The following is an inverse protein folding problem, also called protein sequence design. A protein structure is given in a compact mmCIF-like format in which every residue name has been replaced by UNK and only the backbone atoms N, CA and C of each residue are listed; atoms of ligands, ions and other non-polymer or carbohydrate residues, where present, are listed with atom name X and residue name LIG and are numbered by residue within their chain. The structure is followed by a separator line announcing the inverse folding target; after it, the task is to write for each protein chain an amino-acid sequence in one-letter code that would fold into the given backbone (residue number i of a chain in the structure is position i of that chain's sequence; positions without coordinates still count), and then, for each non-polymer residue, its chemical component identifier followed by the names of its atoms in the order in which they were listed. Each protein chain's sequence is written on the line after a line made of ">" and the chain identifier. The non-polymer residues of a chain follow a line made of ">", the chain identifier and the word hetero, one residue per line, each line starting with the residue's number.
data_IF_059880731379
#
_entry.id   IF_059880731379
#
_cell.length_a   1.000
_cell.length_b   1.000
_cell.length_c   1.000
_cell.angle_alpha   90.00
_cell.angle_beta   90.00
_cell.angle_gamma   90.00
#
_symmetry.space_group_name_H-M   'P 1'
#
loop_
_entity.id
_entity.type
_entity.pdbx_description
1 polymer ?
#
# COMPACT_ATOMS: atom_id res chain seq x y z
N UNK A 1 71.90 -35.26 -53.18
CA UNK A 1 70.07 -35.40 -52.96
C UNK A 1 70.12 -34.01 -52.33
N UNK A 2 70.22 -32.87 -52.88
CA UNK A 2 69.21 -31.95 -53.72
C UNK A 2 67.93 -31.80 -52.90
N UNK A 3 67.82 -30.44 -52.76
CA UNK A 3 66.58 -29.57 -52.55
C UNK A 3 65.57 -29.94 -51.12
N UNK A 4 65.16 -29.21 -51.04
CA UNK A 4 64.75 -28.08 -50.89
C UNK A 4 64.42 -26.84 -50.29
N UNK A 5 64.98 -25.62 -50.16
CA UNK A 5 64.70 -24.22 -49.39
C UNK A 5 63.49 -23.60 -49.69
N UNK A 6 62.57 -23.99 -48.54
CA UNK A 6 61.17 -23.60 -48.76
C UNK A 6 61.73 -21.24 -48.61
N UNK A 7 61.95 -20.72 -49.42
CA UNK A 7 61.86 -19.50 -48.92
C UNK A 7 60.42 -18.82 -49.67
N UNK A 8 59.96 -19.10 -48.73
CA UNK A 8 58.21 -18.29 -48.68
C UNK A 8 58.46 -17.00 -48.55
N UNK A 9 58.67 -16.26 -49.30
CA UNK A 9 58.40 -14.70 -49.40
C UNK A 9 57.13 -14.31 -48.38
N UNK A 10 57.32 -13.72 -47.12
CA UNK A 10 55.54 -13.15 -46.80
C UNK A 10 56.22 -11.84 -47.41
N UNK A 11 55.22 -11.58 -48.81
CA UNK A 11 55.25 -10.47 -48.98
C UNK A 11 53.88 -9.80 -47.89
N UNK A 12 54.36 -9.15 -46.86
CA UNK A 12 53.65 -7.97 -46.04
C UNK A 12 52.91 -7.19 -47.17
N UNK A 13 52.00 -7.20 -48.10
CA UNK A 13 51.36 -6.25 -48.70
C UNK A 13 50.95 -5.10 -48.37
N UNK A 14 52.06 -4.04 -48.33
CA UNK A 14 51.80 -2.53 -47.28
C UNK A 14 49.87 -2.52 -47.30
N UNK A 15 49.55 -2.59 -45.54
CA UNK A 15 48.04 -2.28 -45.55
C UNK A 15 47.93 -1.15 -45.62
N UNK A 16 47.03 -0.65 -46.91
CA UNK A 16 46.73 0.14 -47.25
C UNK A 16 46.18 0.86 -46.04
N UNK A 17 46.35 2.22 -45.81
CA UNK A 17 45.54 2.94 -45.05
C UNK A 17 43.78 2.86 -45.20
N UNK A 18 42.94 2.15 -44.37
CA UNK A 18 41.15 2.50 -44.93
C UNK A 18 41.08 3.48 -44.69
N UNK A 19 40.28 4.30 -45.82
CA UNK A 19 39.75 5.87 -45.69
C UNK A 19 38.76 5.23 -44.28
N UNK A 20 38.75 6.18 -43.06
CA UNK A 20 37.77 5.88 -42.45
C UNK A 20 36.39 6.78 -43.40
N UNK A 21 35.67 5.92 -44.19
CA UNK A 21 34.26 6.64 -44.43
C UNK A 21 33.52 7.49 -43.09
N UNK A 22 33.63 8.07 -42.73
CA UNK A 22 32.85 9.40 -41.59
C UNK A 22 31.98 9.14 -41.68
N UNK A 23 31.42 9.55 -40.42
CA UNK A 23 29.68 8.83 -40.73
C UNK A 23 28.72 9.99 -41.69
N UNK A 24 28.13 9.86 -42.02
CA UNK A 24 27.18 10.55 -43.35
C UNK A 24 25.96 11.50 -42.13
N UNK A 25 25.92 12.47 -42.31
CA UNK A 25 24.74 13.18 -41.55
C UNK A 25 23.16 12.37 -41.88
N UNK A 26 23.36 11.82 -42.28
CA UNK A 26 22.08 11.30 -42.40
C UNK A 26 22.08 10.19 -41.42
N UNK A 27 23.41 9.30 -41.30
CA UNK A 27 23.68 8.17 -40.36
C UNK A 27 23.55 8.67 -39.14
N UNK A 28 23.91 9.74 -39.14
CA UNK A 28 24.38 10.54 -37.94
C UNK A 28 22.57 10.80 -37.23
N UNK A 29 21.76 11.32 -38.18
CA UNK A 29 19.99 11.92 -37.51
C UNK A 29 19.74 10.60 -37.54
N UNK A 30 19.67 9.56 -38.04
CA UNK A 30 18.96 8.66 -37.95
C UNK A 30 19.04 7.64 -36.75
N UNK A 31 20.61 7.66 -36.39
CA UNK A 31 21.51 7.06 -35.12
C UNK A 31 20.64 8.05 -33.77
N UNK A 32 20.74 9.34 -33.94
CA UNK A 32 20.02 10.55 -32.90
C UNK A 32 18.62 9.55 -32.99
N UNK A 33 17.84 9.66 -33.69
CA UNK A 33 16.15 9.42 -33.65
C UNK A 33 15.91 8.31 -33.11
N UNK A 34 16.40 7.24 -33.09
CA UNK A 34 16.84 6.08 -32.57
C UNK A 34 16.72 6.17 -30.89
N UNK A 35 17.99 6.70 -30.52
CA UNK A 35 18.46 6.70 -29.51
C UNK A 35 17.22 7.76 -28.53
N UNK A 36 16.68 8.60 -29.04
CA UNK A 36 15.19 9.46 -28.53
C UNK A 36 14.20 7.99 -28.57
N UNK A 37 13.52 7.43 -30.05
CA UNK A 37 12.89 7.06 -29.19
C UNK A 37 12.86 5.69 -28.24
N UNK A 38 14.11 5.58 -28.33
CA UNK A 38 14.42 4.70 -27.11
C UNK A 38 14.27 5.03 -25.64
N UNK A 39 14.67 5.94 -25.72
CA UNK A 39 15.39 6.99 -24.16
C UNK A 39 14.05 7.79 -23.45
N UNK A 40 13.37 8.16 -24.54
CA UNK A 40 11.89 8.86 -23.79
C UNK A 40 10.84 8.22 -23.22
N UNK A 41 10.67 7.15 -24.01
CA UNK A 41 9.80 5.95 -22.72
C UNK A 41 10.38 5.47 -21.79
N UNK A 42 11.34 4.85 -21.80
CA UNK A 42 12.77 4.71 -20.44
C UNK A 42 12.53 5.98 -19.46
N UNK A 43 12.85 7.03 -19.72
CA UNK A 43 12.75 8.20 -18.92
C UNK A 43 11.44 8.42 -18.13
N UNK A 44 10.01 8.13 -18.90
CA UNK A 44 9.05 7.86 -18.66
C UNK A 44 8.23 6.84 -17.93
N UNK A 45 8.60 5.53 -18.05
CA UNK A 45 8.77 4.84 -17.24
C UNK A 45 8.92 4.76 -16.22
N UNK A 46 10.58 5.34 -15.83
CA UNK A 46 11.12 5.21 -14.47
C UNK A 46 10.28 6.60 -13.57
N UNK A 47 9.79 7.51 -14.02
CA UNK A 47 8.85 8.42 -13.55
C UNK A 47 7.68 7.72 -12.73
N UNK A 48 6.94 7.16 -13.37
CA UNK A 48 5.65 6.20 -13.44
C UNK A 48 6.11 5.35 -12.02
N UNK A 49 7.54 4.60 -11.95
CA UNK A 49 7.95 3.97 -11.16
C UNK A 49 7.95 3.84 -10.00
N UNK A 50 8.41 5.13 -9.71
CA UNK A 50 8.88 5.90 -8.51
C UNK A 50 7.54 6.57 -8.00
N UNK A 51 6.50 7.19 -8.55
CA UNK A 51 5.21 7.62 -8.21
C UNK A 51 4.25 6.27 -7.54
N UNK A 52 4.58 4.91 -8.28
CA UNK A 52 3.85 3.59 -7.61
C UNK A 52 4.57 3.56 -6.50
N UNK A 53 5.98 3.47 -6.65
CA UNK A 53 6.58 3.72 -4.99
C UNK A 53 6.44 3.96 -3.92
N UNK A 54 6.26 5.44 -3.87
CA UNK A 54 5.73 6.27 -2.88
C UNK A 54 3.80 5.80 -2.80
N UNK A 55 2.91 5.42 -3.80
CA UNK A 55 2.33 4.51 -2.91
C UNK A 55 1.90 3.42 -1.67
N UNK A 56 2.97 2.68 -2.62
CA UNK A 56 3.02 1.18 -1.63
C UNK A 56 3.19 1.97 -0.61
N UNK A 57 4.40 2.44 0.17
CA UNK A 57 4.45 3.00 1.26
C UNK A 57 3.75 3.89 2.32
N UNK A 58 2.66 4.11 1.75
CA UNK A 58 1.28 4.76 2.14
C UNK A 58 1.05 4.10 2.61
N UNK A 59 0.16 3.06 1.90
CA UNK A 59 -0.59 2.35 1.85
C UNK A 59 0.11 1.41 2.91
N UNK A 60 1.16 0.42 3.06
CA UNK A 60 1.55 -0.15 4.36
C UNK A 60 1.37 0.57 5.63
N UNK A 61 1.74 1.58 5.35
CA UNK A 61 1.86 2.66 6.89
C UNK A 61 0.22 2.63 7.45
N UNK A 62 -0.30 2.82 5.99
CA UNK A 62 -2.35 3.45 6.76
C UNK A 62 -2.37 2.01 7.38
N UNK A 63 -2.12 0.62 6.58
CA UNK A 63 -2.40 -0.90 6.92
C UNK A 63 -1.95 -0.67 8.45
N UNK A 64 -0.67 -0.72 8.75
CA UNK A 64 0.16 -0.78 10.11
C UNK A 64 -0.91 -0.32 11.12
N UNK A 65 -1.08 1.13 11.05
CA UNK A 65 -2.26 2.28 11.76
C UNK A 65 -3.37 1.46 12.18
N UNK A 66 -3.97 0.64 10.69
CA UNK A 66 -5.33 0.18 11.24
C UNK A 66 -5.29 -1.20 12.22
N UNK A 67 -4.30 -1.59 11.49
CA UNK A 67 -4.27 -2.84 12.36
C UNK A 67 -4.13 -2.51 14.11
N UNK A 68 -3.18 -1.70 14.11
CA UNK A 68 -2.59 -1.09 15.68
C UNK A 68 -3.94 -0.72 16.35
N UNK A 69 -4.71 0.51 15.71
CA UNK A 69 -5.91 0.58 16.01
C UNK A 69 -6.83 -0.70 16.51
N UNK A 70 -7.11 -1.40 15.46
CA UNK A 70 -7.88 -2.89 16.32
C UNK A 70 -7.47 -3.20 17.21
N UNK A 71 -5.72 -3.44 17.72
CA UNK A 71 -5.46 -4.56 18.49
C UNK A 71 -5.81 -3.46 19.51
N UNK A 72 -5.28 -2.17 19.41
CA UNK A 72 -6.03 -1.78 20.76
C UNK A 72 -6.82 -1.90 20.96
N UNK A 73 -8.32 -1.47 20.74
CA UNK A 73 -9.62 -1.43 20.92
C UNK A 73 -9.90 -2.96 20.89
N UNK A 74 -9.20 -3.74 20.35
CA UNK A 74 -9.62 -5.05 20.63
C UNK A 74 -9.47 -5.82 22.14
N UNK A 75 -7.94 -4.98 22.85
CA UNK A 75 -7.50 -4.95 24.39
C UNK A 75 -7.84 -4.28 24.88
N UNK A 76 -8.49 -3.22 24.53
CA UNK A 76 -9.60 -2.30 25.42
C UNK A 76 -10.29 -3.45 26.32
N UNK A 77 -10.78 -2.54 27.72
CA UNK A 77 -11.54 -2.79 28.53
C UNK A 77 -12.79 -2.78 28.13
N UNK A 78 -13.95 -3.26 28.50
CA UNK A 78 -15.52 -2.51 27.67
C UNK A 78 -16.05 -1.43 28.39
N UNK A 79 -16.25 -0.91 27.37
CA UNK A 79 -16.88 0.60 27.61
C UNK A 79 -17.89 1.00 26.36
N UNK A 80 -17.99 2.52 26.32
CA UNK A 80 -18.89 3.08 25.12
C UNK A 80 -17.85 4.08 24.22
N UNK A 81 -16.78 4.30 24.62
CA UNK A 81 -15.81 4.85 23.24
C UNK A 81 -14.62 3.95 23.53
N UNK A 82 -14.28 3.88 22.55
CA UNK A 82 -13.09 3.16 21.72
C UNK A 82 -12.47 4.37 20.99
N UNK A 83 -12.52 5.89 20.99
CA UNK A 83 -11.96 6.76 19.99
C UNK A 83 -10.41 7.12 20.50
N UNK A 84 -10.47 7.47 21.83
CA UNK A 84 -9.33 7.53 22.32
C UNK A 84 -8.00 6.10 21.84
N UNK A 85 -8.42 4.83 22.09
CA UNK A 85 -7.29 3.77 21.78
C UNK A 85 -7.10 3.91 20.37
N UNK A 86 -8.13 3.78 19.25
CA UNK A 86 -8.04 4.18 17.46
C UNK A 86 -7.02 5.36 17.48
N UNK A 87 -7.01 6.32 18.03
CA UNK A 87 -6.77 7.95 17.91
C UNK A 87 -4.93 7.51 18.63
N UNK A 88 -4.85 7.02 19.83
CA UNK A 88 -3.13 6.53 19.80
C UNK A 88 -2.32 5.91 19.07
N UNK A 89 -2.97 4.76 17.73
CA UNK A 89 -2.42 4.06 17.28
C UNK A 89 -1.66 5.27 16.32
N UNK A 90 -2.75 6.28 15.72
CA UNK A 90 -2.20 7.29 14.35
C UNK A 90 -1.37 8.16 15.18
N UNK A 91 -0.92 8.63 16.49
CA UNK A 91 -0.13 9.34 17.15
C UNK A 91 1.05 8.61 17.42
N UNK A 92 1.35 7.16 17.38
CA UNK A 92 2.07 6.64 17.81
C UNK A 92 2.74 6.10 16.06
N UNK A 93 2.45 6.65 15.31
CA UNK A 93 2.86 6.44 14.17
C UNK A 93 3.07 8.13 13.32
N UNK A 94 2.98 9.13 14.40
CA UNK A 94 3.13 10.38 14.10
C UNK A 94 2.14 11.26 13.05
N UNK A 95 1.54 10.49 13.14
CA UNK A 95 -0.31 11.31 12.26
C UNK A 95 -0.98 11.76 13.93
N UNK A 96 -1.65 12.74 12.98
CA UNK A 96 -2.59 13.45 13.76
C UNK A 96 -3.68 12.45 13.71
N UNK A 97 -4.49 12.77 15.39
CA UNK A 97 -5.64 12.25 15.80
C UNK A 97 -6.83 11.99 14.93
N UNK A 98 -7.60 13.05 14.27
CA UNK A 98 -8.01 13.22 12.96
C UNK A 98 -7.83 12.32 12.03
N UNK A 99 -6.91 11.98 11.41
CA UNK A 99 -6.59 10.77 10.44
C UNK A 99 -7.37 9.72 10.91
N UNK A 100 -8.27 9.22 12.44
CA UNK A 100 -8.86 7.77 12.91
C UNK A 100 -9.86 8.61 13.09
N UNK A 101 -11.42 7.82 11.98
CA UNK A 101 -12.63 7.74 12.71
C UNK A 101 -12.88 6.41 13.01
N UNK A 102 -13.60 6.73 14.05
CA UNK A 102 -14.59 5.79 15.23
C UNK A 102 -16.18 5.43 14.82
N UNK A 103 -16.52 4.48 14.03
CA UNK A 103 -17.95 4.92 13.74
C UNK A 103 -18.65 3.68 14.88
N UNK A 104 -19.39 3.67 15.83
CA UNK A 104 -20.31 2.75 16.76
C UNK A 104 -21.96 2.27 16.27
N UNK A 105 -21.73 0.72 16.12
CA UNK A 105 -23.26 0.53 16.58
C UNK A 105 -23.41 -0.73 17.49
N UNK A 106 -24.64 -0.63 17.99
CA UNK A 106 -24.72 -1.76 18.89
C UNK A 106 -26.02 -2.75 18.61
N UNK A 107 -25.69 -4.14 18.78
CA UNK A 107 -27.05 -5.19 18.37
C UNK A 107 -28.16 -4.75 19.23
N UNK A 108 -29.39 -5.29 18.29
CA UNK A 108 -30.67 -4.81 19.19
C UNK A 108 -31.92 -6.16 18.51
N UNK A 109 -31.59 -7.00 19.75
CA UNK A 109 -32.41 -8.42 19.02
C UNK A 109 -33.92 -8.12 18.67
N UNK A 110 -34.68 -8.52 17.94
CA UNK A 110 -36.57 -8.15 17.40
C UNK A 110 -37.16 -8.56 18.52
N UNK A 111 -36.64 -9.94 19.00
CA UNK A 111 -37.72 -10.47 20.70
C UNK A 111 -36.81 -9.90 21.63
N UNK A 112 -37.70 -9.59 22.61
CA UNK A 112 -37.13 -9.52 23.84
C UNK A 112 -36.70 -10.45 24.54
N UNK A 113 -35.19 -10.84 24.82
CA UNK A 113 -34.75 -12.23 25.21
C UNK A 113 -35.23 -11.94 26.54
N UNK A 114 -35.44 -12.91 27.20
CA UNK A 114 -36.00 -12.83 28.76
C UNK A 114 -34.17 -12.79 29.82
N UNK A 115 -33.41 -12.62 29.07
CA UNK A 115 -32.14 -12.38 29.28
C UNK A 115 -31.60 -11.93 28.67
N UNK A 116 -31.47 -10.67 28.30
CA UNK A 116 -30.93 -9.70 27.63
C UNK A 116 -29.15 -9.47 27.27
N UNK A 117 -28.83 -10.64 27.37
CA UNK A 117 -27.72 -10.92 27.30
C UNK A 117 -27.85 -11.17 25.40
N UNK A 118 -27.83 -10.26 24.21
CA UNK A 118 -28.00 -9.98 23.26
C UNK A 118 -27.11 -10.83 22.25
N UNK A 119 -27.51 -12.39 22.31
CA UNK A 119 -26.45 -12.98 21.21
C UNK A 119 -26.75 -12.74 19.82
N UNK A 120 -26.03 -13.11 19.03
CA UNK A 120 -25.84 -12.23 17.85
C UNK A 120 -26.60 -13.45 16.61
N UNK A 121 -26.98 -14.69 17.51
CA UNK A 121 -27.56 -15.61 16.90
C UNK A 121 -29.33 -15.55 16.79
N UNK A 122 -29.47 -14.81 17.38
CA UNK A 122 -31.40 -14.22 17.44
C UNK A 122 -31.12 -13.17 15.80
N UNK A 123 -32.47 -13.27 15.26
CA UNK A 123 -32.85 -11.88 14.07
C UNK A 123 -32.36 -10.60 15.58
N UNK A 124 -32.41 -9.85 14.80
CA UNK A 124 -32.09 -8.17 15.29
C UNK A 124 -31.38 -7.64 14.23
N UNK A 125 -31.18 -6.22 14.38
CA UNK A 125 -30.84 -4.99 14.09
C UNK A 125 -29.50 -4.23 14.91
N UNK A 126 -28.85 -3.43 14.27
CA UNK A 126 -27.61 -2.90 14.07
C UNK A 126 -28.21 -1.16 14.63
N UNK A 127 -28.44 -0.80 16.00
CA UNK A 127 -28.67 0.57 16.35
C UNK A 127 -27.11 1.45 15.98
N UNK A 128 -27.86 2.63 15.65
CA UNK A 128 -26.09 3.69 15.71
C UNK A 128 -25.80 4.09 17.32
N UNK A 129 -24.59 4.11 17.30
CA UNK A 129 -23.91 4.45 18.55
C UNK A 129 -23.20 3.57 19.70
N UNK A 130 -22.80 3.70 19.88
CA UNK A 130 -22.03 2.83 21.53
C UNK A 130 -22.30 2.26 22.22
N UNK A 131 -23.68 2.78 22.98
CA UNK A 131 -23.85 1.94 23.90
C UNK A 131 -25.54 2.59 24.22
N UNK A 132 -26.67 1.93 24.57
CA UNK A 132 -27.92 2.63 24.79
C UNK A 132 -27.72 3.13 26.23
N UNK A 133 -28.09 4.47 25.90
CA UNK A 133 -28.36 5.16 27.13
C UNK A 133 -26.76 5.68 27.89
N UNK A 134 -25.87 5.83 26.96
CA UNK A 134 -24.53 5.90 27.92
C UNK A 134 -23.88 4.92 28.50
N UNK A 135 -24.25 4.26 29.21
CA UNK A 135 -24.06 2.94 30.15
C UNK A 135 -24.15 1.75 29.17
N UNK A 136 -23.20 0.85 29.51
CA UNK A 136 -23.19 -0.56 28.13
C UNK A 136 -23.72 -1.76 29.36
N UNK A 137 -24.61 -2.08 28.71
CA UNK A 137 -25.39 -3.38 29.14
C UNK A 137 -24.79 -4.65 29.85
N UNK A 138 -25.05 -5.32 30.24
CA UNK A 138 -24.11 -6.79 29.77
C UNK A 138 -24.50 -7.68 29.10
N UNK A 139 -23.79 -8.13 28.53
CA UNK A 139 -23.95 -9.27 27.28
C UNK A 139 -23.78 -7.95 26.24
N UNK A 140 -24.13 -6.98 25.54
CA UNK A 140 -24.07 -6.02 24.83
C UNK A 140 -22.74 -6.42 23.45
N UNK A 141 -23.62 -6.83 22.58
CA UNK A 141 -22.92 -7.08 21.47
C UNK A 141 -22.63 -5.47 20.86
N UNK A 142 -21.49 -4.67 20.61
CA UNK A 142 -20.84 -3.91 19.68
C UNK A 142 -19.94 -4.05 18.69
N UNK A 143 -20.40 -3.41 17.37
CA UNK A 143 -19.78 -3.32 16.23
C UNK A 143 -18.81 -1.76 16.06
N UNK A 144 -17.54 -1.73 16.37
CA UNK A 144 -16.55 -0.48 16.24
C UNK A 144 -16.12 -0.50 14.99
N UNK A 145 -16.59 0.32 13.91
CA UNK A 145 -16.25 0.78 12.80
C UNK A 145 -15.05 1.61 13.09
N UNK A 146 -13.56 1.18 12.44
CA UNK A 146 -12.39 2.21 12.78
C UNK A 146 -11.84 2.26 11.04
N UNK A 147 -11.79 3.48 10.98
CA UNK A 147 -11.03 4.11 9.30
C UNK A 147 -10.44 4.84 9.22
N UNK A 148 -9.17 4.86 8.92
CA UNK A 148 -7.84 5.22 8.78
C UNK A 148 -7.88 6.02 7.76
N UNK A 149 -7.37 7.29 7.54
CA UNK A 149 -6.77 8.23 6.21
C UNK A 149 -5.52 8.44 6.19
N UNK A 150 -4.67 8.29 5.25
CA UNK A 150 -3.25 8.76 4.76
C UNK A 150 -3.12 10.00 5.38
N UNK A 151 -2.04 10.49 5.76
CA UNK A 151 -1.94 12.07 5.78
C UNK A 151 -2.30 12.86 4.89
N UNK A 152 -1.81 12.19 3.00
CA UNK A 152 -1.90 13.11 1.97
C UNK A 152 -3.23 13.05 1.62
N UNK A 153 -4.33 11.67 2.30
CA UNK A 153 -5.93 12.10 1.96
C UNK A 153 -6.26 11.25 0.84
N UNK A 154 -4.81 10.06 0.23
CA UNK A 154 -5.06 9.18 -0.85
C UNK A 154 -5.40 7.89 -0.58
N UNK A 155 -5.33 7.43 0.37
CA UNK A 155 -5.69 6.40 0.78
C UNK A 155 -6.71 6.37 2.03
N UNK A 156 -8.10 5.27 2.25
CA UNK A 156 -8.86 5.38 3.24
C UNK A 156 -9.29 3.59 3.52
N UNK A 157 -8.71 2.98 4.70
CA UNK A 157 -8.95 1.98 4.85
C UNK A 157 -9.79 1.66 6.12
N UNK A 158 -10.78 0.70 6.38
CA UNK A 158 -11.50 0.60 7.28
C UNK A 158 -11.41 -1.11 7.90
N UNK A 159 -11.67 -1.04 9.27
CA UNK A 159 -11.47 -2.91 9.43
C UNK A 159 -12.94 -2.08 11.12
N UNK A 160 -13.54 -3.67 10.78
CA UNK A 160 -15.21 -3.55 11.82
C UNK A 160 -14.34 -4.80 13.06
N UNK A 161 -14.47 -4.32 14.58
CA UNK A 161 -13.93 -4.96 15.63
C UNK A 161 -15.33 -5.03 16.18
N UNK A 162 -15.93 -6.22 16.60
CA UNK A 162 -16.88 -6.90 17.08
C UNK A 162 -16.86 -7.05 18.58
N UNK A 163 -17.01 -6.40 18.97
CA UNK A 163 -16.34 -6.69 20.88
C UNK A 163 -18.27 -7.08 21.69
N UNK A 164 -17.92 -8.64 22.41
CA UNK A 164 -19.15 -8.96 23.03
C UNK A 164 -18.51 -9.30 24.42
N UNK A 165 -19.09 -9.48 25.32
CA UNK A 165 -18.77 -10.28 26.19
C UNK A 165 -19.61 -11.72 26.48
N UNK A 166 -18.38 -12.68 26.29
CA UNK A 166 -18.70 -14.42 25.89
C UNK A 166 -17.69 -14.86 27.17
#
# INVERSE_FOLDING_TARGET
>A
MIAQRNAGTNDVAPAMPRRDTGFGLVEVLVAVVLIAMAVVPLMMAGIVSIKVSGRTNVVSKTETVLANAADRVNRAGEGCDYGVYAEAAALAQGWTADRVAVNYAYFVPDEPAANASGSPVTAGHWEAGACPGTQRPEGLVQKVTISVHSPDDTVTRSIVVVKSDV
#
